data_IF_870577089326
#
_entry.id   IF_870577089326
#
_cell.length_a   1.000
_cell.length_b   1.000
_cell.length_c   1.000
_cell.angle_alpha   90.00
_cell.angle_beta   90.00
_cell.angle_gamma   90.00
#
_symmetry.space_group_name_H-M   'P 1'
#
loop_
_entity.id
_entity.type
_entity.pdbx_description
1 polymer ?
#
# COMPACT_ATOMS: atom_id res chain seq x y z
N UNK A 1 0.84 -3.48 1.93
CA UNK A 1 0.20 -4.04 0.95
C UNK A 1 0.58 -2.98 -0.18
N UNK A 2 0.80 -1.56 -0.02
CA UNK A 2 1.63 -0.87 -1.00
C UNK A 2 2.66 -1.85 -2.20
N UNK A 3 3.54 -2.21 -1.50
CA UNK A 3 4.56 -2.83 -2.74
C UNK A 3 4.08 -3.98 -3.61
N UNK A 4 3.15 -4.75 -2.78
CA UNK A 4 2.84 -5.90 -3.43
C UNK A 4 1.32 -5.34 -4.43
N UNK A 5 0.68 -4.63 -4.29
CA UNK A 5 -0.26 -3.42 -5.39
C UNK A 5 0.76 -2.86 -6.52
N UNK A 6 1.69 -2.65 -6.18
CA UNK A 6 2.44 -1.80 -7.36
C UNK A 6 3.22 -2.79 -8.28
N UNK A 7 3.84 -4.06 -7.76
CA UNK A 7 4.27 -5.18 -8.42
C UNK A 7 3.68 -5.69 -9.34
N UNK A 8 2.64 -5.68 -8.50
CA UNK A 8 1.44 -6.31 -9.89
C UNK A 8 0.94 -5.17 -11.07
N UNK A 9 0.68 -4.38 -10.77
CA UNK A 9 0.10 -3.33 -11.50
C UNK A 9 1.46 -2.95 -12.58
N UNK A 10 2.91 -3.01 -11.87
CA UNK A 10 3.83 -3.10 -13.34
C UNK A 10 3.90 -3.72 -14.20
N UNK A 11 3.75 -5.39 -13.72
CA UNK A 11 3.84 -6.48 -14.42
C UNK A 11 2.52 -6.51 -15.48
N UNK A 12 1.23 -6.19 -14.72
CA UNK A 12 0.00 -6.12 -15.29
C UNK A 12 -0.13 -5.12 -16.73
N UNK A 13 0.84 -3.94 -16.33
CA UNK A 13 1.16 -2.88 -17.61
C UNK A 13 2.24 -3.59 -18.55
N UNK A 14 3.34 -4.05 -18.40
CA UNK A 14 4.03 -4.46 -19.03
C UNK A 14 3.24 -5.52 -19.83
N UNK A 15 2.80 -6.70 -19.38
CA UNK A 15 2.22 -7.50 -19.92
C UNK A 15 1.01 -7.08 -21.00
N UNK A 16 -0.02 -6.59 -20.71
CA UNK A 16 -0.95 -5.74 -21.11
C UNK A 16 -0.58 -5.02 -22.39
N UNK A 17 0.61 -4.35 -22.07
CA UNK A 17 1.20 -3.20 -23.01
C UNK A 17 1.60 -4.22 -24.48
N UNK A 18 2.41 -5.51 -23.97
CA UNK A 18 2.89 -6.41 -25.31
C UNK A 18 2.10 -6.82 -25.95
N UNK A 19 0.70 -7.50 -25.24
CA UNK A 19 -0.42 -7.90 -25.77
C UNK A 19 -1.62 -6.98 -26.99
N UNK A 20 -1.14 -5.69 -26.30
CA UNK A 20 -2.43 -4.73 -26.90
C UNK A 20 -3.55 -4.50 -26.17
N UNK A 21 -3.75 -5.22 -25.39
CA UNK A 21 -5.40 -5.29 -24.85
C UNK A 21 -5.93 -5.11 -23.62
N UNK A 22 -6.19 -4.14 -23.42
CA UNK A 22 -6.38 -3.09 -21.95
C UNK A 22 -7.16 -4.55 -21.09
N UNK A 23 -8.47 -5.39 -21.36
CA UNK A 23 -8.90 -5.95 -20.59
C UNK A 23 -7.99 -7.59 -20.13
N UNK A 24 -7.00 -7.87 -20.60
CA UNK A 24 -6.00 -8.77 -20.01
C UNK A 24 -5.32 -7.75 -19.29
N UNK A 25 -4.70 -7.03 -19.58
CA UNK A 25 -4.22 -5.83 -18.09
C UNK A 25 -4.63 -6.13 -17.18
N UNK A 26 -6.39 -5.55 -17.15
CA UNK A 26 -7.78 -5.55 -16.50
C UNK A 26 -7.35 -6.96 -15.24
N UNK A 27 -7.34 -8.04 -15.99
CA UNK A 27 -7.59 -9.14 -15.71
C UNK A 27 -6.16 -10.10 -14.79
N UNK A 28 -5.00 -9.10 -15.57
CA UNK A 28 -4.16 -9.70 -14.33
C UNK A 28 -4.12 -8.93 -13.08
N UNK A 29 -4.72 -7.91 -12.88
CA UNK A 29 -4.39 -6.53 -12.06
C UNK A 29 -5.54 -7.05 -11.10
N UNK A 30 -6.56 -7.70 -11.39
CA UNK A 30 -7.76 -8.10 -10.31
C UNK A 30 -7.45 -9.23 -9.89
N UNK A 31 -6.56 -10.12 -10.77
CA UNK A 31 -6.01 -11.32 -10.04
C UNK A 31 -4.91 -11.11 -8.73
N UNK A 32 -4.40 -10.40 -8.97
CA UNK A 32 -2.83 -9.03 -8.61
C UNK A 32 -3.99 -8.92 -7.06
N UNK A 33 -4.72 -8.06 -7.03
CA UNK A 33 -5.44 -7.59 -6.19
C UNK A 33 -6.07 -8.71 -4.61
N UNK A 34 -7.03 -9.70 -6.02
CA UNK A 34 -7.48 -11.43 -5.18
C UNK A 34 -6.78 -11.65 -4.15
N UNK A 35 -5.34 -12.29 -4.67
CA UNK A 35 -4.27 -12.38 -4.20
C UNK A 35 -3.39 -12.05 -2.72
N UNK A 36 -3.48 -10.31 -3.12
CA UNK A 36 -2.88 -9.63 -2.44
C UNK A 36 -4.30 -9.58 -0.92
N UNK A 37 -5.53 -9.16 -1.54
CA UNK A 37 -6.50 -9.60 -0.74
C UNK A 37 -6.67 -11.26 0.82
N UNK A 38 -6.14 -12.26 -0.53
CA UNK A 38 -6.01 -13.39 0.45
C UNK A 38 -5.22 -13.38 1.07
N UNK A 39 -3.82 -12.28 1.20
CA UNK A 39 -2.42 -13.00 1.63
C UNK A 39 -2.39 -11.55 3.23
N UNK A 40 -3.23 -11.04 2.94
CA UNK A 40 -3.55 -9.62 4.05
C UNK A 40 -4.86 -9.77 4.85
N UNK A 41 -6.08 -10.48 4.13
CA UNK A 41 -7.04 -10.35 5.43
C UNK A 41 -7.56 -11.77 5.86
N UNK A 42 -6.72 -12.98 5.82
CA UNK A 42 -7.37 -13.55 6.29
C UNK A 42 -6.12 -13.70 7.96
N UNK A 43 -6.99 -14.04 8.97
CA UNK A 43 -6.46 -13.70 10.16
C UNK A 43 -5.81 -14.96 10.32
N UNK A 44 -4.55 -15.39 9.25
CA UNK A 44 -3.21 -16.42 9.25
C UNK A 44 -3.69 -17.03 10.70
N UNK A 45 -3.97 -18.26 10.76
CA UNK A 45 -4.65 -19.20 11.98
C UNK A 45 -2.72 -19.81 12.58
N UNK A 46 -1.35 -19.02 12.11
CA UNK A 46 -0.55 -19.42 12.78
C UNK A 46 -0.14 -18.20 13.03
N UNK A 47 -0.82 -16.86 13.19
CA UNK A 47 -0.46 -15.77 13.38
C UNK A 47 -1.59 -15.73 14.91
N UNK A 48 -2.29 -16.29 15.05
CA UNK A 48 -3.62 -16.05 16.31
C UNK A 48 -3.45 -17.02 17.04
N UNK A 49 -2.34 -17.72 17.15
CA UNK A 49 -2.53 -18.80 18.03
C UNK A 49 -2.55 -18.52 19.57
N UNK A 50 -1.70 -17.18 19.77
CA UNK A 50 -1.91 -16.50 21.01
C UNK A 50 -2.73 -15.46 21.30
N UNK A 51 -3.67 -15.89 21.76
CA UNK A 51 -5.01 -14.85 22.10
C UNK A 51 -4.07 -13.51 23.39
N UNK A 52 -3.97 -12.28 22.85
CA UNK A 52 -3.66 -11.49 23.45
C UNK A 52 -3.97 -11.19 24.87
N UNK A 53 -3.82 -11.75 25.66
CA UNK A 53 -4.36 -10.79 27.19
C UNK A 53 -4.20 -9.32 27.24
N UNK A 54 -4.91 -8.63 26.42
CA UNK A 54 -5.04 -7.30 27.35
C UNK A 54 -5.22 -6.62 28.54
N UNK A 55 -4.24 -6.23 29.16
CA UNK A 55 -4.47 -5.78 30.28
C UNK A 55 -5.56 -4.74 30.86
N UNK A 56 -5.65 -5.08 32.20
CA UNK A 56 -7.05 -3.99 32.36
C UNK A 56 -6.73 -2.77 32.46
N UNK A 57 -7.45 -1.71 31.95
CA UNK A 57 -7.37 -0.50 32.01
C UNK A 57 -6.74 0.21 33.26
N UNK A 58 -6.87 -0.62 34.72
CA UNK A 58 -5.91 0.32 35.61
C UNK A 58 -4.85 -0.25 35.99
N UNK A 59 -4.41 -1.63 35.40
CA UNK A 59 -3.16 -2.10 35.68
C UNK A 59 -1.84 -1.43 34.23
N UNK A 60 -2.93 -0.98 33.09
CA UNK A 60 -2.36 -0.21 31.63
C UNK A 60 -1.83 0.88 32.74
N UNK A 61 -1.99 2.18 33.15
CA UNK A 61 -1.78 3.07 34.07
C UNK A 61 -0.29 2.53 34.94
N UNK A 62 -0.45 1.73 35.46
CA UNK A 62 0.41 1.52 36.88
C UNK A 62 1.71 0.67 36.68
N UNK A 63 1.48 0.01 35.25
CA UNK A 63 2.95 -0.15 34.81
C UNK A 63 3.04 1.22 33.36
N UNK A 64 3.80 1.76 33.67
CA UNK A 64 4.05 2.87 32.37
C UNK A 64 4.81 1.72 31.21
N UNK A 65 3.90 1.40 30.50
CA UNK A 65 4.05 0.48 29.50
C UNK A 65 5.49 0.60 28.89
N UNK A 66 5.93 -0.47 29.06
CA UNK A 66 7.71 -0.50 28.61
C UNK A 66 7.43 0.47 27.15
N UNK A 67 8.47 1.42 27.57
CA UNK A 67 8.39 2.65 25.95
C UNK A 67 8.90 1.88 25.14
N UNK A 68 8.03 1.42 23.72
CA UNK A 68 8.14 1.26 22.90
C UNK A 68 8.82 2.26 22.22
N UNK A 69 10.19 2.58 22.76
CA UNK A 69 11.07 3.30 22.29
C UNK A 69 10.64 3.32 20.88
N UNK A 70 10.77 5.12 20.55
CA UNK A 70 10.17 5.01 19.25
C UNK A 70 11.96 4.84 18.67
N UNK A 71 11.94 3.57 18.07
CA UNK A 71 12.75 3.61 17.44
C UNK A 71 12.82 4.67 16.76
N UNK A 72 13.73 4.93 16.20
CA UNK A 72 14.11 6.79 15.43
C UNK A 72 14.38 6.16 14.18
N UNK A 73 13.05 5.56 13.35
CA UNK A 73 13.16 5.81 12.26
C UNK A 73 13.78 7.09 11.39
N UNK A 74 14.56 6.70 11.22
CA UNK A 74 15.74 8.02 10.48
C UNK A 74 14.72 7.80 9.00
N UNK A 75 14.56 8.94 9.00
CA UNK A 75 13.34 9.89 8.48
C UNK A 75 12.76 9.11 6.86
N UNK A 76 12.02 8.63 6.47
CA UNK A 76 11.34 8.41 5.29
C UNK A 76 10.54 9.06 4.82
N UNK A 77 10.77 10.46 5.65
CA UNK A 77 9.26 11.40 4.68
C UNK A 77 9.61 12.21 3.81
N UNK A 78 10.67 11.80 2.77
CA UNK A 78 10.61 12.53 1.54
C UNK A 78 10.11 11.77 0.52
N UNK A 79 9.97 10.71 0.85
CA UNK A 79 9.64 9.86 -0.49
C UNK A 79 7.97 10.12 -0.90
N UNK A 80 7.13 9.93 0.40
CA UNK A 80 5.92 10.64 -0.29
C UNK A 80 5.67 11.84 -0.89
N UNK A 81 6.51 13.07 -0.79
CA UNK A 81 6.19 14.03 -1.76
C UNK A 81 6.58 13.76 -3.11
N UNK A 82 7.80 12.98 -3.45
CA UNK A 82 7.77 12.78 -4.24
C UNK A 82 7.07 11.86 -5.33
N UNK A 83 6.56 10.97 -4.24
CA UNK A 83 5.39 9.99 -5.61
C UNK A 83 3.83 11.35 -5.62
N UNK A 84 3.50 11.95 -4.76
CA UNK A 84 2.66 12.95 -5.03
C UNK A 84 2.73 14.05 -5.78
N UNK A 85 3.95 14.69 -5.94
CA UNK A 85 4.76 15.51 -6.88
C UNK A 85 4.74 15.38 -8.32
N UNK A 86 5.21 13.51 -8.38
CA UNK A 86 5.08 13.08 -9.77
C UNK A 86 3.58 12.61 -10.65
N UNK A 87 2.59 12.44 -9.39
CA UNK A 87 1.43 12.52 -9.74
C UNK A 87 0.97 13.49 -10.54
N UNK A 88 1.40 14.88 -9.66
CA UNK A 88 0.66 16.19 -9.99
C UNK A 88 1.23 16.71 -11.38
N UNK A 89 2.75 16.44 -11.54
CA UNK A 89 3.36 16.58 -12.37
C UNK A 89 2.54 15.93 -13.99
N UNK A 90 2.67 14.80 -13.84
CA UNK A 90 1.13 14.06 -14.50
C UNK A 90 0.12 14.55 -15.13
N UNK A 91 -0.57 15.04 -13.98
CA UNK A 91 -2.03 16.05 -14.68
C UNK A 91 -1.69 17.17 -14.91
N UNK A 92 -0.48 17.78 -14.45
CA UNK A 92 -0.24 19.16 -14.96
C UNK A 92 0.17 19.53 -16.13
N UNK A 93 1.07 18.42 -16.85
CA UNK A 93 1.13 18.27 -18.22
C UNK A 93 0.11 18.10 -19.83
N UNK A 94 -1.21 17.41 -18.52
CA UNK A 94 -2.49 16.95 -19.28
C UNK A 94 -3.24 18.21 -19.34
N UNK A 95 -3.00 19.05 -18.32
CA UNK A 95 -4.24 20.55 -17.93
C UNK A 95 -3.93 21.79 -18.76
N UNK A 96 -2.67 21.41 -19.55
CA UNK A 96 -1.93 22.89 -20.00
C UNK A 96 -2.20 22.67 -21.67
N UNK A 97 -3.17 21.86 -22.16
CA UNK A 97 -2.99 22.05 -23.73
C UNK A 97 -4.45 22.45 -24.18
N UNK A 98 -5.44 22.55 -23.29
CA UNK A 98 -7.24 22.80 -23.72
C UNK A 98 -7.54 24.45 -22.91
N UNK A 99 -7.16 25.28 -22.84
CA UNK A 99 -7.35 26.50 -22.22
C UNK A 99 -7.03 27.60 -23.35
N UNK A 100 -7.14 27.36 -24.36
CA UNK A 100 -6.98 28.38 -25.59
C UNK A 100 -8.47 28.41 -26.52
N UNK A 101 -9.37 28.68 -25.67
CA UNK A 101 -10.51 29.85 -26.79
C UNK A 101 -11.23 30.47 -25.94
#
# INVERSE_FOLDING_TARGET
MEIMLIAFAAMAFAVGYAVGSFQMMLFIYAGGIILTALVTLPSWPFFNRHPLVWLDPSEAERNPKPQVVPSKKHGAKQRQKIVVFMFSLVDCHSFGSNGRL
#
